data_IF_137107725667
#
_entry.id   IF_137107725667
#
_cell.length_a   1.000
_cell.length_b   1.000
_cell.length_c   1.000
_cell.angle_alpha   90.00
_cell.angle_beta   90.00
_cell.angle_gamma   90.00
#
_symmetry.space_group_name_H-M   'P 1'
#
loop_
_entity.id
_entity.type
_entity.pdbx_description
1 polymer ?
#
# COMPACT_ATOMS: atom_id res chain seq x y z
N UNK A 1 7.57 -8.59 30.83
CA UNK A 1 8.23 -7.24 30.67
C UNK A 1 7.84 -6.25 29.63
N UNK A 2 6.66 -5.41 30.11
CA UNK A 2 6.12 -4.78 28.84
C UNK A 2 7.16 -3.75 27.55
N UNK A 3 8.12 -3.80 27.20
CA UNK A 3 8.97 -2.50 26.59
C UNK A 3 7.79 -2.21 25.74
N UNK A 4 8.55 -1.01 25.54
CA UNK A 4 7.45 0.65 24.41
C UNK A 4 7.11 -0.52 23.03
N UNK A 5 5.98 -0.25 22.55
CA UNK A 5 6.05 -0.88 21.02
C UNK A 5 7.07 -0.11 20.06
N UNK A 6 6.72 -1.17 19.01
CA UNK A 6 8.31 -0.38 17.65
C UNK A 6 6.88 1.14 17.50
N UNK A 7 7.86 1.69 16.62
CA UNK A 7 7.05 3.11 16.27
C UNK A 7 6.80 2.44 14.72
N UNK A 8 7.26 1.35 13.97
CA UNK A 8 7.14 1.08 12.74
C UNK A 8 7.63 -0.28 12.64
N UNK A 9 6.78 -1.50 12.29
CA UNK A 9 6.71 -3.02 12.46
C UNK A 9 6.86 -2.98 10.56
N UNK A 10 7.65 -4.04 10.17
CA UNK A 10 7.82 -4.13 8.98
C UNK A 10 7.95 -6.01 8.78
N UNK A 11 6.96 -6.13 7.56
CA UNK A 11 6.72 -7.51 7.58
C UNK A 11 6.73 -7.61 5.86
N UNK A 12 7.34 -8.83 5.43
CA UNK A 12 7.50 -9.37 4.23
C UNK A 12 6.12 -10.43 4.06
N UNK A 13 5.40 -10.22 3.07
CA UNK A 13 4.51 -11.66 1.83
C UNK A 13 4.95 -12.09 0.60
N UNK A 14 5.89 -12.43 0.75
CA UNK A 14 6.94 -13.16 -0.87
C UNK A 14 5.95 -14.19 -1.09
N UNK A 15 5.17 -13.64 -2.25
CA UNK A 15 3.70 -14.47 -2.84
C UNK A 15 4.01 -13.68 -3.87
N UNK A 16 3.76 -14.72 -5.39
CA UNK A 16 3.37 -14.46 -6.38
C UNK A 16 2.34 -15.54 -6.76
N UNK A 17 1.75 -16.32 -6.61
CA UNK A 17 1.22 -17.37 -7.01
C UNK A 17 -0.40 -16.80 -7.77
N UNK A 18 -0.60 -15.32 -7.16
CA UNK A 18 -2.01 -15.47 -8.12
C UNK A 18 -1.71 -14.33 -9.64
N UNK A 19 -0.41 -14.20 -9.60
CA UNK A 19 -0.26 -13.55 -10.88
C UNK A 19 -0.08 -14.17 -12.26
N UNK A 20 -0.68 -13.10 -13.06
CA UNK A 20 -1.82 -13.93 -14.35
C UNK A 20 -0.77 -13.95 -15.56
N UNK A 21 0.34 -12.78 -15.79
CA UNK A 21 0.93 -12.62 -17.02
C UNK A 21 2.42 -12.92 -16.37
N UNK A 22 3.13 -12.40 -15.16
CA UNK A 22 4.70 -12.58 -15.17
C UNK A 22 5.00 -12.82 -13.37
N UNK A 23 5.63 -13.88 -13.47
CA UNK A 23 5.88 -13.82 -11.58
C UNK A 23 7.05 -13.46 -11.16
N UNK A 24 7.41 -12.82 -10.24
CA UNK A 24 8.45 -12.02 -9.87
C UNK A 24 8.43 -11.63 -8.50
N UNK A 25 7.07 -10.66 -8.64
CA UNK A 25 7.22 -9.98 -7.44
C UNK A 25 7.46 -10.51 -5.64
N UNK A 26 7.38 -12.05 -5.63
CA UNK A 26 7.67 -13.07 -4.50
C UNK A 26 8.72 -12.78 -4.07
N UNK A 27 10.07 -11.53 -5.16
CA UNK A 27 11.42 -11.69 -4.42
C UNK A 27 11.34 -10.33 -4.27
N UNK A 28 10.36 -9.59 -4.30
CA UNK A 28 10.83 -7.82 -3.93
C UNK A 28 10.62 -7.94 -2.59
N UNK A 29 10.05 -8.52 -1.23
CA UNK A 29 10.47 -7.96 0.31
C UNK A 29 11.78 -8.36 0.68
N UNK A 30 12.42 -9.73 -0.51
CA UNK A 30 13.79 -9.58 -0.11
C UNK A 30 14.73 -8.59 -0.63
N UNK A 31 14.56 -7.89 -2.29
CA UNK A 31 15.32 -7.43 -2.98
C UNK A 31 15.00 -5.42 -2.01
N UNK A 32 13.66 -5.27 -1.19
CA UNK A 32 13.98 -3.71 -1.31
C UNK A 32 15.11 -4.13 0.35
N UNK A 33 14.89 -5.11 1.09
CA UNK A 33 15.48 -5.46 2.02
C UNK A 33 17.21 -4.59 1.86
N UNK A 34 17.53 -5.61 1.07
CA UNK A 34 18.94 -5.56 0.59
C UNK A 34 19.31 -4.26 0.39
N UNK A 35 18.53 -3.31 -0.65
CA UNK A 35 18.56 -1.99 -0.89
C UNK A 35 18.53 -1.16 0.70
N UNK A 36 17.52 -1.10 1.13
CA UNK A 36 17.37 -0.28 2.20
C UNK A 36 18.50 -0.53 3.25
N UNK A 37 19.48 -1.67 3.23
CA UNK A 37 20.86 -1.69 4.21
C UNK A 37 21.93 -0.90 3.16
N UNK A 38 21.74 -0.05 2.43
CA UNK A 38 22.80 0.26 1.38
C UNK A 38 22.49 2.11 1.61
N UNK A 39 21.50 1.95 1.45
CA UNK A 39 20.39 3.52 1.50
C UNK A 39 20.15 4.77 2.64
N UNK A 40 20.43 5.57 2.67
CA UNK A 40 20.53 6.33 3.38
C UNK A 40 19.40 6.76 3.80
N UNK A 41 18.72 6.25 5.76
CA UNK A 41 17.12 6.24 5.87
C UNK A 41 16.82 8.22 6.17
N UNK A 42 16.68 8.52 5.43
CA UNK A 42 16.10 9.95 4.91
C UNK A 42 15.02 10.50 3.47
N UNK A 43 14.62 11.43 4.18
CA UNK A 43 13.04 11.90 3.04
C UNK A 43 13.83 12.72 1.94
N UNK A 44 13.19 12.99 1.03
CA UNK A 44 13.90 14.02 0.32
C UNK A 44 13.28 15.04 0.34
N UNK A 45 13.13 15.79 1.37
CA UNK A 45 13.03 17.12 2.13
C UNK A 45 13.91 17.05 3.72
N UNK A 46 14.95 15.91 3.16
CA UNK A 46 16.56 15.74 4.18
C UNK A 46 16.09 15.49 5.81
N UNK A 47 14.50 15.17 5.99
CA UNK A 47 13.94 14.41 6.93
C UNK A 47 14.80 13.32 7.81
N UNK A 48 15.39 13.25 8.30
CA UNK A 48 16.04 11.67 9.24
C UNK A 48 15.21 11.03 9.92
N UNK A 49 15.34 9.61 9.46
CA UNK A 49 14.24 8.72 9.91
C UNK A 49 15.11 8.04 10.76
N UNK A 50 16.67 8.27 11.25
CA UNK A 50 16.99 7.52 12.76
C UNK A 50 15.92 8.16 14.06
N UNK A 51 16.23 7.45 14.61
CA UNK A 51 15.04 7.51 16.16
C UNK A 51 13.69 7.05 15.96
N UNK A 52 13.15 6.26 14.77
CA UNK A 52 12.65 5.37 14.62
C UNK A 52 12.83 3.96 15.21
N UNK A 53 12.30 3.62 15.95
CA UNK A 53 12.39 2.37 16.51
C UNK A 53 11.76 1.36 15.42
N UNK A 54 12.48 0.81 14.70
CA UNK A 54 11.66 0.14 13.38
C UNK A 54 12.23 -1.76 13.88
N UNK A 55 10.94 -2.63 13.62
CA UNK A 55 11.44 -4.03 14.17
C UNK A 55 10.89 -4.59 11.99
N UNK A 56 11.62 -5.44 11.97
CA UNK A 56 11.17 -6.50 11.11
C UNK A 56 11.52 -7.60 11.80
N UNK A 57 9.89 -8.15 11.22
CA UNK A 57 9.55 -9.49 11.92
C UNK A 57 9.58 -10.01 10.63
N UNK A 58 10.36 -10.32 9.45
CA UNK A 58 10.68 -11.39 8.59
C UNK A 58 9.67 -11.23 7.81
N UNK A 59 9.57 -12.73 6.98
CA UNK A 59 8.51 -12.73 5.58
C UNK A 59 7.89 -13.80 6.24
N UNK A 60 6.29 -14.24 6.09
CA UNK A 60 4.95 -14.63 6.52
C UNK A 60 4.33 -15.09 5.12
N UNK A 61 4.53 -17.04 5.51
CA UNK A 61 4.20 -17.48 4.16
C UNK A 61 2.76 -17.82 4.40
N UNK A 62 1.93 -17.29 3.27
CA UNK A 62 0.53 -17.57 3.00
C UNK A 62 0.81 -19.24 2.46
N UNK A 63 1.47 -19.83 2.49
CA UNK A 63 1.33 -21.33 1.42
C UNK A 63 1.62 -20.93 0.21
N UNK A 64 1.29 -21.91 -0.41
CA UNK A 64 0.95 -22.25 -1.66
C UNK A 64 -0.01 -21.88 -2.43
N UNK A 65 -1.27 -21.28 -1.77
CA UNK A 65 -2.08 -21.03 -2.42
C UNK A 65 -3.08 -19.77 -1.30
N UNK A 66 -3.11 -18.47 -1.90
CA UNK A 66 -3.43 -17.15 -1.24
C UNK A 66 -5.36 -17.69 -0.94
N UNK A 67 -5.84 -18.34 -1.80
CA UNK A 67 -7.23 -18.40 -1.15
C UNK A 67 -7.22 -19.78 0.23
N UNK A 68 -6.61 -20.65 0.55
CA UNK A 68 -6.26 -21.32 1.50
C UNK A 68 -5.42 -20.47 2.86
N UNK A 69 -4.74 -19.94 2.03
CA UNK A 69 -3.63 -19.49 3.04
C UNK A 69 -3.28 -18.20 4.03
N UNK A 70 -4.42 -17.15 2.90
CA UNK A 70 -4.36 -15.61 3.46
C UNK A 70 -4.21 -15.95 5.26
N UNK A 71 -5.08 -16.41 5.70
CA UNK A 71 -5.52 -16.28 7.05
C UNK A 71 -3.62 -16.46 8.04
N UNK A 72 -3.25 -16.82 7.50
CA UNK A 72 -1.82 -17.27 8.33
C UNK A 72 -1.15 -15.90 8.30
N UNK A 73 -0.54 -15.32 7.59
CA UNK A 73 -0.05 -13.90 7.53
C UNK A 73 -1.10 -13.10 8.25
N UNK A 74 -2.29 -12.94 8.06
CA UNK A 74 -3.48 -11.81 8.47
C UNK A 74 -3.66 -12.41 10.07
N UNK A 75 -3.56 -13.87 10.40
CA UNK A 75 -2.87 -13.27 12.39
C UNK A 75 -1.55 -12.68 12.44
N UNK A 76 -0.55 -13.08 12.33
CA UNK A 76 0.63 -12.86 12.68
C UNK A 76 0.54 -11.19 12.70
N UNK A 77 0.16 -10.63 11.49
CA UNK A 77 -0.14 -9.12 10.94
C UNK A 77 -1.53 -8.14 11.81
N UNK A 78 -2.57 -9.27 12.50
CA UNK A 78 -3.26 -8.48 13.45
C UNK A 78 -2.80 -8.79 15.14
N UNK A 79 -1.64 -9.25 15.08
CA UNK A 79 -1.19 -9.51 16.47
C UNK A 79 0.19 -8.29 16.94
N UNK A 80 0.18 -8.02 16.04
CA UNK A 80 1.26 -6.16 15.72
C UNK A 80 0.51 -4.98 16.77
N UNK A 81 1.35 -4.84 17.63
CA UNK A 81 0.30 -3.07 18.50
C UNK A 81 -0.23 -2.40 17.50
N UNK A 82 -1.14 -1.80 18.12
CA UNK A 82 -2.63 -0.85 17.40
C UNK A 82 -1.51 0.48 17.02
N UNK A 83 -0.91 0.79 17.77
CA UNK A 83 0.16 1.95 18.56
C UNK A 83 1.46 2.05 17.01
N UNK A 84 1.58 0.74 16.76
CA UNK A 84 2.16 0.53 15.54
C UNK A 84 2.32 0.91 14.11
N UNK A 85 2.61 1.55 13.79
CA UNK A 85 2.53 1.34 12.07
C UNK A 85 3.17 0.59 11.76
N UNK A 86 2.21 -0.09 10.67
CA UNK A 86 2.38 -1.92 9.83
C UNK A 86 2.82 -1.19 8.64
N UNK A 87 3.82 -1.51 7.88
CA UNK A 87 4.65 -1.87 6.46
C UNK A 87 4.71 -3.57 5.93
N UNK A 88 4.18 -3.45 4.98
CA UNK A 88 4.39 -4.85 4.32
C UNK A 88 5.11 -4.31 3.12
N UNK A 89 6.14 -5.36 2.75
CA UNK A 89 6.62 -5.58 1.71
C UNK A 89 5.94 -6.72 0.73
N UNK A 90 4.85 -6.43 -0.21
CA UNK A 90 3.87 -7.47 -0.44
C UNK A 90 4.94 -8.36 -1.69
N UNK A 91 4.13 -9.22 -2.23
CA UNK A 91 4.66 -10.25 -3.30
C UNK A 91 3.50 -9.27 -4.74
N UNK A 92 2.42 -10.42 -5.49
CA UNK A 92 1.43 -9.71 -5.90
C UNK A 92 0.50 -9.02 -4.88
N UNK A 93 -0.77 -8.49 -5.58
CA UNK A 93 -1.76 -7.46 -4.71
C UNK A 93 -2.48 -8.35 -4.30
N UNK A 94 -2.49 -9.74 -4.59
CA UNK A 94 -3.44 -10.81 -3.41
C UNK A 94 -3.25 -10.98 -1.75
N UNK A 95 -1.51 -10.14 -1.94
CA UNK A 95 -0.88 -10.96 -0.35
C UNK A 95 -1.70 -8.81 0.32
N UNK A 96 -2.63 -8.54 -0.04
CA UNK A 96 -3.07 -7.55 0.55
C UNK A 96 -4.88 -7.59 1.30
N UNK A 97 -5.06 -8.91 0.87
CA UNK A 97 -6.37 -9.49 1.15
C UNK A 97 -5.75 -10.10 2.90
N UNK A 98 -4.48 -10.26 3.41
CA UNK A 98 -4.19 -10.58 4.70
C UNK A 98 -3.87 -9.36 5.27
N UNK A 99 -2.95 -8.59 4.66
CA UNK A 99 -3.03 -6.88 5.22
C UNK A 99 -4.22 -6.29 5.97
N UNK A 100 -5.14 -6.42 4.51
CA UNK A 100 -6.52 -5.08 4.91
C UNK A 100 -7.44 -6.05 6.40
N UNK A 101 -7.10 -7.33 6.06
CA UNK A 101 -8.24 -8.02 6.98
C UNK A 101 -7.34 -8.01 8.33
N UNK A 102 -5.81 -7.92 8.71
CA UNK A 102 -5.33 -8.15 9.66
C UNK A 102 -5.48 -6.00 10.44
N UNK A 103 -5.67 -5.27 9.55
CA UNK A 103 -5.60 -4.09 9.51
C UNK A 103 -7.05 -3.39 10.00
N UNK A 104 -7.80 -3.95 9.13
CA UNK A 104 -9.71 -3.97 9.85
C UNK A 104 -9.60 -4.48 11.16
N UNK A 105 -9.19 -5.68 11.53
CA UNK A 105 -9.08 -6.31 13.39
C UNK A 105 -8.31 -5.00 13.96
N UNK A 106 -7.14 -4.50 14.09
CA UNK A 106 -6.55 -3.37 14.31
C UNK A 106 -7.58 -2.34 14.68
N UNK A 107 -7.43 -1.63 13.55
CA UNK A 107 -8.23 -0.83 13.27
C UNK A 107 -9.78 -0.75 12.81
N UNK A 108 -10.94 -0.94 13.70
CA UNK A 108 -12.11 -1.36 12.93
C UNK A 108 -12.83 0.41 12.74
N UNK A 109 -13.27 0.19 11.78
CA UNK A 109 -13.54 1.50 11.02
C UNK A 109 -12.63 2.12 9.64
N UNK A 110 -11.39 1.50 9.65
CA UNK A 110 -10.34 1.72 8.47
C UNK A 110 -10.86 2.37 7.12
N UNK A 111 -10.42 2.79 7.02
CA UNK A 111 -10.40 3.88 5.21
C UNK A 111 -9.14 3.30 4.73
N UNK A 112 -9.52 2.91 3.43
CA UNK A 112 -8.35 2.35 2.26
C UNK A 112 -8.22 3.58 1.15
N UNK A 113 -6.69 3.85 0.80
CA UNK A 113 -6.21 4.45 -0.38
C UNK A 113 -5.28 3.10 -1.27
N UNK A 114 -6.34 2.81 -2.24
CA UNK A 114 -5.77 1.80 -3.12
C UNK A 114 -4.80 2.78 -4.34
N UNK A 115 -3.77 2.71 -4.56
CA UNK A 115 -2.83 3.69 -5.27
C UNK A 115 -2.30 2.53 -6.81
N UNK A 116 -3.15 2.48 -7.87
CA UNK A 116 -2.82 1.06 -8.64
C UNK A 116 -3.51 1.44 -9.72
N UNK A 117 -2.79 1.20 -10.86
CA UNK A 117 -3.04 1.22 -12.63
C UNK A 117 -5.03 0.56 -12.78
N UNK A 118 -4.95 -0.72 -11.45
CA UNK A 118 -6.29 -1.17 -11.66
C UNK A 118 -7.09 -1.18 -10.42
N UNK A 119 -8.32 -1.32 -10.61
CA UNK A 119 -9.48 -1.06 -9.49
C UNK A 119 -9.33 -2.88 -8.64
N UNK A 120 -8.86 -4.06 -9.26
CA UNK A 120 -8.74 -5.00 -8.43
C UNK A 120 -9.95 -5.82 -8.12
N UNK A 121 -11.37 -5.35 -8.52
CA UNK A 121 -12.46 -5.31 -8.21
C UNK A 121 -13.14 -6.80 -8.59
N UNK A 122 -12.63 -7.32 -9.92
CA UNK A 122 -13.46 -7.91 -10.66
C UNK A 122 -13.86 -9.30 -9.98
N UNK A 123 -15.12 -9.72 -9.47
CA UNK A 123 -14.98 -11.54 -8.90
C UNK A 123 -14.72 -12.36 -9.58
N UNK A 124 -14.53 -12.52 -11.11
CA UNK A 124 -13.55 -13.43 -11.82
C UNK A 124 -12.82 -12.90 -12.89
N UNK A 125 -11.51 -12.81 -12.91
CA UNK A 125 -10.41 -12.73 -13.63
C UNK A 125 -9.70 -13.74 -14.61
N UNK A 126 -9.29 -13.57 -15.53
CA UNK A 126 -8.04 -14.26 -16.25
C UNK A 126 -8.32 -15.83 -15.35
N UNK A 127 -9.59 -16.63 -15.64
CA UNK A 127 -10.00 -17.54 -14.71
C UNK A 127 -9.81 -18.30 -13.57
N UNK A 128 -10.28 -17.37 -12.89
CA UNK A 128 -9.72 -17.54 -11.31
C UNK A 128 -10.41 -16.64 -10.25
N UNK A 129 -10.53 -16.44 -9.27
CA UNK A 129 -11.53 -15.65 -8.20
C UNK A 129 -10.53 -15.19 -7.60
N UNK A 130 -9.17 -15.51 -7.64
CA UNK A 130 -7.80 -15.26 -6.90
C UNK A 130 -6.68 -15.08 -7.24
N UNK A 131 -6.85 -14.21 -8.07
CA UNK A 131 -5.87 -13.74 -9.43
C UNK A 131 -5.88 -12.16 -8.94
N UNK A 132 -4.41 -11.21 -9.08
CA UNK A 132 -3.98 -9.91 -9.02
C UNK A 132 -5.34 -9.12 -9.47
N UNK A 133 -6.39 -9.29 -10.46
CA UNK A 133 -7.26 -8.60 -10.57
C UNK A 133 -9.10 -8.63 -9.98
N UNK A 134 -8.64 -9.47 -8.91
CA UNK A 134 -9.44 -9.77 -8.20
C UNK A 134 -9.32 -9.41 -6.38
N UNK A 135 -8.12 -9.14 -6.30
CA UNK A 135 -7.26 -8.80 -5.13
C UNK A 135 -7.79 -7.68 -4.48
N UNK A 136 -8.64 -6.64 -4.54
CA UNK A 136 -9.20 -5.85 -3.50
C UNK A 136 -10.56 -6.57 -3.11
N UNK A 137 -11.58 -7.09 -4.05
CA UNK A 137 -12.57 -7.64 -3.96
C UNK A 137 -12.27 -9.08 -3.10
N UNK A 138 -11.36 -9.61 -3.23
CA UNK A 138 -11.48 -10.64 -2.00
C UNK A 138 -10.91 -10.46 -0.84
N UNK A 139 -10.17 -9.07 -1.01
CA UNK A 139 -9.89 -8.22 0.42
C UNK A 139 -11.10 -7.58 1.25
N UNK A 140 -12.10 -7.19 0.24
CA UNK A 140 -13.09 -6.62 0.89
C UNK A 140 -14.19 -7.52 1.66
N UNK A 141 -14.35 -8.30 0.79
CA UNK A 141 -14.76 -9.96 1.35
C UNK A 141 -14.33 -10.52 2.75
N UNK A 142 -12.83 -10.72 2.78
CA UNK A 142 -12.18 -11.67 3.93
C UNK A 142 -12.02 -10.38 4.76
N UNK A 143 -12.07 -9.26 4.84
CA UNK A 143 -11.94 -7.84 6.03
C UNK A 143 -13.28 -7.52 6.45
N UNK A 144 -14.39 -7.62 5.79
CA UNK A 144 -15.69 -6.97 6.19
C UNK A 144 -15.33 -5.19 5.71
N UNK A 145 -14.25 -4.49 5.56
CA UNK A 145 -14.43 -3.27 4.67
C UNK A 145 -15.19 -2.50 3.98
N UNK A 146 -16.21 -1.81 4.38
CA UNK A 146 -17.81 -1.54 3.52
C UNK A 146 -16.74 -0.05 2.19
N UNK A 147 -17.45 -1.19 1.18
CA UNK A 147 -16.65 -0.21 -0.25
C UNK A 147 -16.59 1.40 -0.48
N UNK A 148 -17.97 1.50 0.69
CA UNK A 148 -17.65 3.12 0.60
C UNK A 148 -16.60 3.95 1.37
N UNK A 149 -15.74 3.28 2.04
CA UNK A 149 -14.56 3.65 2.76
C UNK A 149 -13.20 3.38 1.74
N UNK A 150 -13.33 2.90 0.79
CA UNK A 150 -12.61 2.50 -0.28
C UNK A 150 -12.44 3.65 -1.34
N UNK A 151 -10.90 4.10 -1.81
CA UNK A 151 -10.20 5.13 -2.50
C UNK A 151 -9.41 4.60 -3.47
N UNK A 152 -9.60 4.96 -4.45
CA UNK A 152 -8.75 4.30 -6.08
C UNK A 152 -8.43 5.85 -6.64
N UNK A 153 -6.71 5.54 -6.69
CA UNK A 153 -6.36 6.46 -6.86
C UNK A 153 -5.00 6.15 -7.95
N UNK A 154 -5.27 7.00 -9.08
CA UNK A 154 -4.26 6.20 -10.74
C UNK A 154 -4.85 5.09 -11.47
N UNK A 155 -6.27 4.71 -11.38
CA UNK A 155 -7.03 3.76 -12.28
C UNK A 155 -6.61 4.48 -13.64
N UNK A 156 -6.45 3.32 -15.14
CA UNK A 156 -6.69 3.55 -15.84
C UNK A 156 -6.90 2.40 -17.07
N UNK A 157 -6.61 1.52 -16.43
CA UNK A 157 -7.19 0.06 -17.03
C UNK A 157 -8.47 -0.89 -16.08
N UNK A 158 -9.87 -0.52 -16.82
CA UNK A 158 -10.68 -1.12 -16.44
C UNK A 158 -11.23 -2.43 -16.49
N UNK A 159 -12.49 -3.14 -16.36
CA UNK A 159 -13.21 -3.96 -16.73
C UNK A 159 -14.58 -3.55 -16.30
N UNK A 160 -15.55 -3.86 -17.35
CA UNK A 160 -16.55 -3.13 -17.10
C UNK A 160 -17.39 -3.26 -15.87
N UNK A 161 -17.13 -4.52 -15.38
CA UNK A 161 -17.83 -5.33 -14.02
C UNK A 161 -16.73 -4.19 -12.75
N UNK A 162 -15.51 -4.00 -13.09
CA UNK A 162 -15.33 -2.86 -11.85
C UNK A 162 -15.75 -1.35 -11.66
N UNK A 163 -15.92 -0.81 -13.38
CA UNK A 163 -16.85 0.40 -13.21
C UNK A 163 -18.30 0.23 -12.43
N UNK A 164 -19.21 -0.50 -13.09
CA UNK A 164 -20.25 -1.02 -12.21
C UNK A 164 -20.26 -1.30 -10.48
N UNK A 165 -19.36 -1.64 -10.49
CA UNK A 165 -19.19 -2.02 -9.01
C UNK A 165 -18.93 -1.05 -8.15
N UNK A 166 -18.22 -0.46 -8.79
CA UNK A 166 -17.31 1.25 -8.14
C UNK A 166 -18.79 2.15 -8.02
N UNK A 167 -19.23 2.22 -9.14
CA UNK A 167 -20.36 3.06 -9.80
C UNK A 167 -21.70 2.73 -7.82
N UNK A 168 -21.82 1.36 -8.04
CA UNK A 168 -23.11 0.75 -7.38
C UNK A 168 -22.74 1.02 -5.72
N UNK A 169 -21.27 1.20 -5.50
CA UNK A 169 -20.97 0.54 -3.76
C UNK A 169 -20.16 1.84 -3.43
N UNK A 170 -20.10 2.83 -3.62
CA UNK A 170 -19.92 4.06 -3.66
C UNK A 170 -18.72 4.58 -3.58
N UNK A 171 -17.28 3.67 -3.79
CA UNK A 171 -16.24 3.82 -4.14
C UNK A 171 -15.46 5.08 -4.83
N UNK A 172 -14.64 5.71 -4.06
CA UNK A 172 -14.71 6.71 -4.78
C UNK A 172 -13.24 6.14 -5.99
N UNK A 173 -12.88 6.83 -7.04
CA UNK A 173 -12.35 6.72 -8.07
C UNK A 173 -12.04 7.84 -8.56
N UNK A 174 -10.31 7.91 -8.41
CA UNK A 174 -9.53 9.05 -8.93
C UNK A 174 -8.94 8.71 -9.88
N UNK A 175 -9.26 8.70 -11.13
CA UNK A 175 -8.51 8.40 -12.41
C UNK A 175 -6.70 8.73 -12.22
N UNK A 176 -6.04 8.39 -13.03
CA UNK A 176 -4.70 9.25 -13.84
C UNK A 176 -5.17 10.39 -14.87
N UNK A 177 -5.88 10.09 -14.89
CA UNK A 177 -6.11 11.03 -16.18
C UNK A 177 -6.76 12.60 -14.98
N UNK A 178 -7.66 12.50 -14.15
CA UNK A 178 -8.21 13.24 -13.22
C UNK A 178 -6.85 14.15 -12.79
N UNK A 179 -6.12 13.02 -11.96
CA UNK A 179 -4.47 13.51 -11.31
C UNK A 179 -3.55 14.02 -12.04
N UNK A 180 -3.13 13.19 -13.33
CA UNK A 180 -2.74 14.65 -14.29
C UNK A 180 -2.94 15.82 -14.56
N UNK A 181 -3.87 15.75 -14.81
CA UNK A 181 -4.78 17.06 -15.37
C UNK A 181 -4.55 18.37 -14.27
N UNK A 182 -4.94 18.11 -12.90
CA UNK A 182 -5.01 18.78 -11.54
C UNK A 182 -4.75 18.16 -10.39
N UNK A 183 -3.72 17.63 -9.97
CA UNK A 183 -2.93 17.25 -9.16
C UNK A 183 -3.08 17.12 -7.75
N UNK A 184 -3.45 18.88 -7.59
CA UNK A 184 -3.81 19.28 -6.39
C UNK A 184 -5.26 19.16 -6.07
N UNK A 185 -6.04 19.20 -6.77
CA UNK A 185 -7.69 19.35 -6.74
C UNK A 185 -7.81 17.81 -6.60
N UNK A 186 -7.38 16.56 -7.56
CA UNK A 186 -6.72 15.29 -6.99
C UNK A 186 -7.04 14.93 -5.75
N UNK A 187 -5.62 15.34 -5.00
CA UNK A 187 -5.38 15.13 -4.02
C UNK A 187 -6.28 15.78 -2.82
N UNK A 188 -7.16 17.26 -2.68
CA UNK A 188 -7.50 17.58 -2.30
C UNK A 188 -9.28 16.42 -2.21
N UNK A 189 -9.17 16.39 -2.81
CA UNK A 189 -10.66 15.36 -3.30
C UNK A 189 -10.75 13.70 -2.23
N UNK A 190 -9.35 13.20 -2.03
CA UNK A 190 -9.26 12.02 -2.07
C UNK A 190 -8.80 12.78 -0.19
N UNK A 191 -7.92 13.65 0.05
CA UNK A 191 -8.15 14.02 1.25
C UNK A 191 -9.26 14.63 2.44
N UNK A 192 -10.68 14.89 1.44
CA UNK A 192 -11.83 15.56 2.08
C UNK A 192 -12.30 13.92 2.51
N UNK A 193 -12.39 12.98 1.26
CA UNK A 193 -12.85 11.50 1.88
C UNK A 193 -12.05 10.87 2.74
N UNK A 194 -10.92 10.68 3.36
CA UNK A 194 -10.06 10.07 4.12
C UNK A 194 -9.87 10.81 5.39
N UNK A 195 -10.63 12.08 5.83
CA UNK A 195 -10.20 13.34 6.73
C UNK A 195 -10.68 12.44 8.27
N UNK A 196 -9.91 12.20 9.60
CA UNK A 196 -10.41 12.27 10.14
C UNK A 196 -10.02 10.75 10.67
N UNK A 197 -10.42 9.84 9.40
CA UNK A 197 -10.04 8.53 9.18
C UNK A 197 -8.78 7.92 9.71
N UNK A 198 -8.58 6.80 10.07
CA UNK A 198 -7.58 5.56 10.02
C UNK A 198 -6.91 4.81 8.55
N UNK A 199 -6.42 5.27 7.98
CA UNK A 199 -5.90 5.07 6.39
C UNK A 199 -4.78 4.39 6.42
N UNK A 200 -5.12 2.52 5.76
CA UNK A 200 -4.34 1.94 5.38
C UNK A 200 -3.67 2.20 3.74
N UNK A 201 -3.04 2.89 3.56
CA UNK A 201 -2.44 2.75 1.54
C UNK A 201 -1.83 1.65 1.33
N UNK A 202 -2.69 1.41 0.40
CA UNK A 202 -2.22 0.21 -0.39
C UNK A 202 -1.41 0.73 -1.68
N UNK A 203 -0.28 0.14 -2.17
CA UNK A 203 0.58 1.23 -3.08
C UNK A 203 0.91 -0.45 -3.84
N UNK A 204 0.14 -0.35 -5.37
CA UNK A 204 0.73 -0.68 -6.30
C UNK A 204 1.88 -0.10 -7.11
N UNK A 205 2.92 -0.88 -7.58
CA UNK A 205 4.10 0.06 -7.99
C UNK A 205 3.42 0.17 -9.30
N UNK A 206 2.71 -0.44 -9.76
CA UNK A 206 2.02 -0.19 -11.37
C UNK A 206 1.27 0.72 -11.38
N UNK A 207 1.10 1.68 -10.69
CA UNK A 207 0.22 3.21 -10.55
C UNK A 207 1.40 4.06 -10.95
N UNK A 208 2.75 3.94 -11.03
CA UNK A 208 3.96 4.64 -11.83
C UNK A 208 3.85 4.16 -13.20
N UNK A 209 4.12 4.77 -13.68
CA UNK A 209 4.07 4.77 -15.46
C UNK A 209 5.24 4.10 -15.65
N UNK A 210 5.45 3.00 -16.70
CA UNK A 210 6.53 2.10 -17.11
C UNK A 210 8.03 2.73 -17.18
N UNK A 211 7.80 4.06 -17.46
CA UNK A 211 9.11 4.95 -17.54
C UNK A 211 9.73 5.35 -16.28
N UNK A 212 9.13 4.92 -15.34
CA UNK A 212 9.85 4.87 -13.96
C UNK A 212 9.43 3.85 -12.97
N UNK A 213 8.79 2.86 -13.16
CA UNK A 213 8.73 1.87 -12.88
C UNK A 213 8.33 0.36 -13.39
N UNK A 214 9.42 0.25 -14.29
CA UNK A 214 9.13 -0.87 -15.67
C UNK A 214 9.37 -2.19 -14.76
N UNK A 215 9.72 -2.22 -13.55
CA UNK A 215 9.92 -3.80 -13.04
C UNK A 215 8.73 -4.34 -12.24
N UNK A 216 7.26 -4.75 -12.93
CA UNK A 216 5.90 -5.01 -12.46
C UNK A 216 5.34 -5.75 -13.61
N UNK A 217 4.65 -6.72 -12.96
CA UNK A 217 3.86 -7.57 -13.39
C UNK A 217 3.09 -7.05 -15.02
N UNK A 218 2.24 -6.44 -14.89
CA UNK A 218 1.64 -5.58 -15.80
C UNK A 218 1.89 -4.05 -15.73
N UNK A 219 2.43 -4.15 -16.74
CA UNK A 219 3.28 -2.57 -16.58
C UNK A 219 1.91 -1.49 -17.61
N UNK A 220 1.53 -0.88 -17.30
CA UNK A 220 0.39 -0.23 -17.50
C UNK A 220 1.07 1.74 -18.07
N UNK A 221 1.09 1.85 -19.81
CA UNK A 221 1.24 3.04 -19.96
C UNK A 221 0.23 4.31 -19.40
N UNK A 222 0.62 5.64 -19.24
CA UNK A 222 -0.13 6.78 -19.08
C UNK A 222 -0.28 6.98 -17.41
N UNK A 223 0.68 6.19 -16.68
CA UNK A 223 0.63 6.69 -15.22
C UNK A 223 1.24 7.55 -14.51
N UNK A 224 1.39 7.63 -13.07
CA UNK A 224 1.73 8.69 -12.54
C UNK A 224 3.57 8.92 -12.55
N UNK A 225 4.11 9.60 -13.10
CA UNK A 225 5.77 10.16 -12.74
C UNK A 225 5.77 9.81 -11.10
N UNK A 226 7.09 9.33 -10.78
CA UNK A 226 7.41 9.52 -9.31
C UNK A 226 7.27 10.34 -8.56
N UNK A 227 7.52 11.98 -9.02
CA UNK A 227 7.31 13.24 -8.41
C UNK A 227 5.92 13.44 -8.48
N UNK A 228 4.77 13.16 -8.85
CA UNK A 228 3.09 12.74 -9.16
C UNK A 228 2.73 11.77 -7.57
N UNK A 229 3.20 10.70 -7.69
CA UNK A 229 2.85 9.46 -6.46
C UNK A 229 3.32 10.21 -5.26
N UNK A 230 4.35 11.07 -5.16
CA UNK A 230 5.18 11.02 -4.04
C UNK A 230 3.87 12.77 -3.45
N UNK A 231 4.06 13.47 -4.19
CA UNK A 231 2.84 14.54 -3.82
C UNK A 231 1.75 14.52 -3.70
N UNK A 232 0.63 13.09 -4.61
CA UNK A 232 -0.06 12.42 -4.13
C UNK A 232 -0.57 12.19 -2.75
N UNK A 233 0.47 10.88 -2.53
CA UNK A 233 0.13 10.50 -1.33
C UNK A 233 0.28 11.54 0.17
N UNK A 234 1.24 12.67 -0.20
CA UNK A 234 1.19 13.37 1.04
C UNK A 234 -0.14 14.67 1.40
N UNK A 235 -0.33 14.86 -0.20
CA UNK A 235 -1.32 15.49 -0.13
C UNK A 235 -3.29 15.20 0.32
N UNK A 236 -2.83 13.99 -0.26
CA UNK A 236 -3.95 12.80 -0.38
C UNK A 236 -4.24 12.78 1.27
N UNK A 237 -3.43 12.10 2.30
CA UNK A 237 -3.25 11.77 3.21
C UNK A 237 -2.71 13.11 5.10
N UNK A 238 -3.08 14.04 4.51
CA UNK A 238 -2.48 14.94 5.28
C UNK A 238 -3.54 15.28 6.57
N UNK A 239 -4.60 14.87 5.95
CA UNK A 239 -5.79 15.53 7.01
C UNK A 239 -6.39 14.24 7.86
N UNK A 240 -5.83 12.50 7.22
CA UNK A 240 -6.04 12.20 8.26
C UNK A 240 -4.76 10.47 8.86
N UNK A 241 -5.08 9.77 9.76
CA UNK A 241 -4.50 8.93 10.06
C UNK A 241 -3.63 7.73 9.94
N UNK A 242 -2.72 8.29 9.19
CA UNK A 242 -2.01 6.84 8.33
C UNK A 242 -1.91 6.05 9.43
N UNK A 243 -1.91 4.55 9.16
CA UNK A 243 -1.98 3.65 10.17
C UNK A 243 -1.19 2.05 9.96
N UNK A 244 -0.69 2.35 8.44
CA UNK A 244 -0.45 1.19 7.65
C UNK A 244 0.21 1.61 6.21
N UNK A 245 1.21 0.89 5.66
CA UNK A 245 1.10 1.22 4.08
C UNK A 245 1.86 -0.50 3.30
N UNK A 246 1.35 -0.60 2.54
CA UNK A 246 2.06 -1.62 1.69
C UNK A 246 2.47 -1.32 0.35
N UNK A 247 3.21 -2.07 0.03
CA UNK A 247 3.91 -1.80 -1.48
C UNK A 247 4.15 -2.79 -2.02
N UNK A 248 3.07 -3.42 -3.38
CA UNK A 248 3.34 -4.59 -3.97
C UNK A 248 3.87 -4.68 -5.38
N UNK A 249 3.10 -5.78 -6.34
CA UNK A 249 4.03 -5.96 -7.51
C UNK A 249 5.32 -5.36 -7.93
N UNK A 250 5.97 -4.88 -7.12
CA UNK A 250 7.54 -4.76 -7.33
C UNK A 250 8.48 -6.30 -7.84
N UNK A 251 8.24 -6.19 -9.24
CA UNK A 251 9.19 -7.82 -9.91
C UNK A 251 10.61 -7.32 -10.10
N UNK A 252 11.58 -7.84 -9.07
CA UNK A 252 12.97 -7.43 -9.61
C UNK A 252 13.86 -8.36 -10.50
N UNK A 253 13.02 -9.35 -11.53
CA UNK A 253 13.17 -9.95 -12.22
C UNK A 253 13.15 -8.87 -13.57
N UNK A 254 12.54 -8.37 -13.70
CA UNK A 254 11.34 -7.42 -14.38
C UNK A 254 12.34 -5.87 -14.84
N UNK A 255 12.64 -5.95 -13.42
CA UNK A 255 13.10 -4.59 -13.24
C UNK A 255 14.61 -4.11 -13.49
N UNK A 256 15.15 -2.66 -14.11
CA UNK A 256 16.27 -2.80 -14.86
C UNK A 256 16.80 -1.67 -13.81
N UNK A 257 18.21 -2.52 -14.04
CA UNK A 257 18.65 -1.33 -12.62
C UNK A 257 18.18 -1.25 -11.18
N UNK A 258 17.15 -1.61 -10.51
CA UNK A 258 16.93 -1.20 -9.45
C UNK A 258 15.81 0.13 -9.62
N UNK A 259 15.29 0.69 -10.63
CA UNK A 259 14.91 1.38 -10.76
C UNK A 259 13.40 1.32 -9.88
N UNK A 260 12.97 0.07 -10.18
CA UNK A 260 11.45 0.06 -9.56
C UNK A 260 11.32 0.04 -8.26
N UNK A 261 12.49 -0.83 -8.21
CA UNK A 261 12.85 -1.12 -6.46
C UNK A 261 13.09 -0.17 -5.46
N UNK A 262 13.82 0.68 -6.19
CA UNK A 262 14.70 1.94 -5.57
C UNK A 262 13.30 3.14 -5.64
N UNK A 263 12.46 2.99 -6.30
CA UNK A 263 11.28 3.81 -6.65
C UNK A 263 9.92 3.25 -5.44
N UNK A 264 9.74 1.98 -5.02
CA UNK A 264 9.28 1.26 -3.83
C UNK A 264 10.16 1.59 -2.56
N UNK A 265 11.23 2.07 -2.17
CA UNK A 265 12.13 2.29 -0.73
C UNK A 265 11.53 3.78 -0.74
N UNK A 266 11.71 4.55 -2.00
CA UNK A 266 11.51 5.79 -1.55
C UNK A 266 10.24 6.35 -1.18
N UNK A 267 9.31 5.91 -1.39
CA UNK A 267 7.96 5.89 -1.13
C UNK A 267 7.75 5.23 0.46
N UNK A 268 8.55 3.89 0.62
CA UNK A 268 8.36 3.55 2.18
C UNK A 268 9.03 4.66 3.00
N UNK A 269 10.44 5.10 2.53
CA UNK A 269 11.09 6.30 3.47
C UNK A 269 9.77 7.18 3.52
N UNK A 270 9.59 8.11 2.13
CA UNK A 270 8.93 8.88 2.66
C UNK A 270 7.35 8.91 3.33
N UNK A 271 6.66 7.84 3.53
CA UNK A 271 5.41 7.14 4.65
C UNK A 271 5.99 7.46 5.49
N UNK A 272 7.41 7.02 6.28
CA UNK A 272 7.92 6.41 7.15
C UNK A 272 8.07 8.38 7.53
N UNK A 273 8.49 8.90 7.17
CA UNK A 273 8.85 10.48 7.44
C UNK A 273 7.60 11.06 7.95
N UNK A 274 6.42 10.60 6.99
CA UNK A 274 5.25 11.32 7.46
C UNK A 274 4.69 10.89 9.06
N UNK A 275 4.58 9.63 8.97
CA UNK A 275 4.45 8.81 10.45
C UNK A 275 5.12 9.51 11.44
N UNK A 276 6.76 9.52 11.18
CA UNK A 276 7.39 10.29 12.36
C UNK A 276 7.08 11.55 12.49
N UNK A 277 6.83 12.78 11.47
CA UNK A 277 6.39 14.01 12.24
C UNK A 277 5.32 14.22 12.25
N UNK A 278 4.51 13.51 12.45
CA UNK A 278 2.71 13.06 12.91
C UNK A 278 2.71 12.69 14.37
N UNK A 279 3.63 11.96 14.48
CA UNK A 279 4.28 11.65 15.95
C UNK A 279 5.10 12.56 17.03
N UNK A 280 5.87 13.05 16.48
CA UNK A 280 6.71 14.16 16.72
C UNK A 280 5.57 15.39 17.46
N UNK A 281 4.53 15.94 16.10
CA UNK A 281 3.33 16.99 16.38
C UNK A 281 2.28 16.36 17.86
N UNK A 282 2.30 15.35 18.11
CA UNK A 282 1.22 14.76 18.84
C UNK A 282 1.90 14.93 20.42
N UNK A 283 3.11 13.98 20.29
CA UNK A 283 4.21 14.07 21.37
C UNK A 283 4.21 15.85 22.12
N UNK A 284 4.41 16.69 21.37
CA UNK A 284 4.26 18.13 21.49
C UNK A 284 3.15 18.75 22.43
N UNK A 285 2.14 18.29 21.32
CA UNK A 285 0.78 19.03 21.95
C UNK A 285 0.17 18.29 23.45
N UNK A 286 0.67 17.06 23.44
CA UNK A 286 0.64 16.60 25.07
C UNK A 286 1.18 16.85 25.92
N UNK A 287 2.71 17.41 25.29
CA UNK A 287 3.30 18.55 26.52
C UNK A 287 2.91 19.78 26.84
N UNK A 288 2.38 20.56 25.91
CA UNK A 288 1.76 21.83 25.81
C UNK A 288 0.33 21.95 26.59
N UNK A 289 -0.02 20.30 27.03
CA UNK A 289 -1.15 20.63 27.59
C UNK A 289 -1.10 20.59 29.57
N UNK A 290 0.19 20.15 29.49
CA UNK A 290 0.54 19.78 31.27
C UNK A 290 1.11 21.20 31.85
#
# INVERSE_FOLDING_TARGET
MGGTPPDVVVAGIAYDGSAVYRKGAALAPQRIRELSAVMPPVTEEGHLLTGLHVQDIGDLDPGHDIESGWMTPMQRLAAVPAESFLTVLGGDHCTAISTLSAQMRRHPGLFVLWVDAHPDLCDFSRGGRWTCGCALRRALEASGIEPSRIVIAGGRDYDPEELDFIAKNGVLLVSAVEIARDLPAAARKIAERLAGHKVHVSFDIDALDPAYAPGTEIPSAGGLSSRQALELLRGATERSRLVGFDVVEVSPPFDHGDITTLAALKLIFEVWGMVKSAREAGAYEMRGKR
#
